data_IF_285437069083
#
_entry.id   IF_285437069083
#
_cell.length_a   1.000
_cell.length_b   1.000
_cell.length_c   1.000
_cell.angle_alpha   90.00
_cell.angle_beta   90.00
_cell.angle_gamma   90.00
#
_symmetry.space_group_name_H-M   'P 1'
#
loop_
_entity.id
_entity.type
_entity.pdbx_description
1 polymer ?
#
# COMPACT_ATOMS: atom_id res chain seq x y z
N UNK A 1 10.73 32.94 22.39
CA UNK A 1 9.80 32.24 23.13
C UNK A 1 9.84 33.81 24.27
N UNK A 2 8.68 33.84 24.78
CA UNK A 2 8.05 33.25 25.48
C UNK A 2 6.83 32.56 23.81
N UNK A 3 6.07 31.66 23.84
CA UNK A 3 4.91 31.82 23.08
C UNK A 3 3.16 31.62 23.51
N UNK A 4 2.95 32.71 22.57
CA UNK A 4 1.63 33.25 22.72
C UNK A 4 0.82 31.89 22.17
N UNK A 5 -0.59 31.15 22.76
CA UNK A 5 -1.05 29.91 22.16
C UNK A 5 -2.49 31.20 21.44
N UNK A 6 -2.66 30.58 20.15
CA UNK A 6 -3.77 31.25 19.36
C UNK A 6 -5.36 30.68 19.71
N UNK A 7 -5.53 31.98 20.34
CA UNK A 7 -7.38 31.81 20.85
C UNK A 7 -8.45 31.16 20.05
N UNK A 8 -8.19 31.01 18.56
CA UNK A 8 -9.57 29.92 17.84
C UNK A 8 -8.79 28.63 17.98
N UNK A 9 -7.86 28.10 18.04
CA UNK A 9 -7.41 26.95 18.52
C UNK A 9 -8.44 25.71 18.55
N UNK A 10 -7.93 24.53 18.32
CA UNK A 10 -7.20 24.41 17.01
C UNK A 10 -7.39 24.87 15.87
N UNK A 11 -6.39 25.28 14.98
CA UNK A 11 -6.47 25.90 13.54
C UNK A 11 -7.08 24.66 12.26
N UNK A 12 -7.04 23.67 13.08
CA UNK A 12 -7.47 22.30 11.77
C UNK A 12 -7.46 21.50 12.67
N UNK A 13 -9.33 20.69 12.67
CA UNK A 13 -9.38 19.26 13.16
C UNK A 13 -10.57 19.08 12.43
N UNK A 14 -10.97 17.64 12.83
CA UNK A 14 -12.28 17.10 12.21
C UNK A 14 -12.76 16.54 13.57
N UNK A 15 -12.49 16.58 14.83
CA UNK A 15 -13.01 15.87 15.82
C UNK A 15 -14.76 16.13 16.09
N UNK A 16 -15.07 17.39 15.60
CA UNK A 16 -16.16 17.68 16.01
C UNK A 16 -17.30 17.35 14.76
N UNK A 17 -16.77 16.56 13.40
CA UNK A 17 -17.40 16.15 11.99
C UNK A 17 -18.31 14.85 12.64
N UNK A 18 -17.67 13.87 13.62
CA UNK A 18 -18.34 12.72 13.69
C UNK A 18 -17.83 11.74 12.55
N UNK A 19 -17.68 10.30 13.33
CA UNK A 19 -17.48 9.05 13.10
C UNK A 19 -17.56 8.61 11.44
N UNK A 20 -18.54 9.55 10.79
CA UNK A 20 -19.12 8.98 9.73
C UNK A 20 -18.68 10.10 8.62
N UNK A 21 -17.73 11.01 9.16
CA UNK A 21 -17.02 11.48 8.39
C UNK A 21 -16.16 11.16 7.25
N UNK A 22 -15.82 11.27 5.69
CA UNK A 22 -15.35 10.73 5.24
C UNK A 22 -13.80 10.94 5.02
N UNK A 23 -13.60 11.80 6.01
CA UNK A 23 -12.18 12.40 6.09
C UNK A 23 -12.04 12.67 7.86
N UNK A 24 -10.98 11.67 8.34
CA UNK A 24 -11.19 11.52 9.97
C UNK A 24 -9.14 11.54 10.41
N UNK A 25 -8.90 11.80 11.51
CA UNK A 25 -7.83 12.00 11.89
C UNK A 25 -6.81 12.75 11.60
N UNK A 26 -7.46 14.01 10.89
CA UNK A 26 -6.93 15.54 10.42
C UNK A 26 -5.66 15.93 11.22
N UNK A 27 -4.38 15.98 10.91
CA UNK A 27 -3.51 17.06 11.86
C UNK A 27 -2.13 16.71 11.54
N UNK A 28 -1.36 17.06 12.38
CA UNK A 28 0.22 17.14 11.66
C UNK A 28 0.61 17.89 10.74
N UNK A 29 0.03 18.72 10.88
CA UNK A 29 0.40 20.30 9.82
C UNK A 29 1.57 20.69 9.54
N UNK A 30 2.32 20.85 8.47
CA UNK A 30 3.37 21.60 8.02
C UNK A 30 2.26 22.80 7.12
N UNK A 31 3.46 23.99 7.01
CA UNK A 31 2.76 25.04 6.56
C UNK A 31 3.81 25.48 5.31
N UNK A 32 3.49 25.86 4.02
CA UNK A 32 4.08 26.15 3.64
C UNK A 32 3.45 27.52 2.96
N UNK A 33 4.46 28.35 2.40
CA UNK A 33 4.23 29.50 1.41
C UNK A 33 4.55 29.50 -0.08
N UNK A 34 3.68 29.52 -0.83
CA UNK A 34 4.25 29.98 -2.91
C UNK A 34 5.30 31.18 -2.84
N UNK A 35 5.51 30.97 -4.01
CA UNK A 35 5.97 32.25 -4.59
C UNK A 35 5.15 33.77 -5.02
N UNK A 36 3.96 32.99 -5.10
CA UNK A 36 2.82 34.18 -5.44
C UNK A 36 2.53 34.82 -3.81
N UNK A 37 2.82 33.94 -2.75
CA UNK A 37 2.33 33.99 -1.27
C UNK A 37 1.40 33.83 -0.94
N UNK A 38 0.47 32.96 -1.77
CA UNK A 38 0.08 31.99 -1.40
C UNK A 38 -0.06 30.94 -0.11
N UNK A 39 -0.59 30.92 0.84
CA UNK A 39 -0.63 30.22 2.30
C UNK A 39 -1.17 28.75 1.85
N UNK A 40 -0.41 27.33 2.00
CA UNK A 40 -1.08 26.33 1.96
C UNK A 40 -0.39 25.39 3.55
N UNK A 41 -1.24 24.66 3.95
CA UNK A 41 -0.96 23.70 4.73
C UNK A 41 -1.16 21.99 3.98
N UNK A 42 -0.08 21.69 4.49
CA UNK A 42 0.00 19.81 4.24
C UNK A 42 -0.77 19.16 5.43
N UNK A 43 -1.06 18.05 5.75
CA UNK A 43 -1.83 17.42 6.70
C UNK A 43 -1.98 15.82 6.31
N UNK A 44 -1.58 15.58 7.12
CA UNK A 44 -2.00 14.41 7.46
C UNK A 44 -3.96 13.88 7.17
N UNK A 45 -4.29 13.00 7.04
CA UNK A 45 -5.81 12.36 7.55
C UNK A 45 -6.14 11.27 6.83
N UNK A 46 -6.77 10.38 7.48
CA UNK A 46 -7.35 9.05 6.74
C UNK A 46 -8.97 9.18 6.34
N UNK A 47 -8.63 8.09 5.56
CA UNK A 47 -10.50 7.95 4.69
C UNK A 47 -10.44 6.45 5.15
N UNK A 48 -11.55 6.67 5.97
CA UNK A 48 -12.20 5.23 6.59
C UNK A 48 -13.09 4.60 5.64
N UNK A 49 -13.24 3.22 5.30
CA UNK A 49 -14.31 2.82 4.43
C UNK A 49 -14.52 1.09 4.86
N UNK A 50 -15.78 0.70 4.56
CA UNK A 50 -16.07 -0.65 4.49
C UNK A 50 -16.79 -0.55 6.51
N UNK A 51 -16.85 0.55 7.10
CA UNK A 51 -16.92 0.48 8.40
C UNK A 51 -15.71 1.86 9.08
N UNK A 52 -15.38 1.46 10.41
CA UNK A 52 -14.23 2.57 10.52
C UNK A 52 -12.54 1.99 10.62
N UNK A 53 -12.46 1.48 9.52
CA UNK A 53 -11.60 0.76 9.11
C UNK A 53 -10.26 1.90 8.37
N UNK A 54 -9.11 1.84 8.29
CA UNK A 54 -8.25 2.68 7.14
C UNK A 54 -7.04 1.95 6.51
N UNK A 55 -7.05 0.81 6.07
CA UNK A 55 -6.75 0.19 5.29
C UNK A 55 -5.51 0.74 4.03
N UNK A 56 -5.87 2.04 4.23
CA UNK A 56 -4.82 3.20 3.10
C UNK A 56 -4.50 3.45 4.57
N UNK A 57 -4.07 3.58 5.98
CA UNK A 57 -3.69 4.35 6.57
C UNK A 57 -3.60 5.67 6.49
N UNK A 58 -2.50 6.45 6.75
CA UNK A 58 -2.73 7.64 6.72
C UNK A 58 -2.25 8.62 5.63
N UNK A 59 -3.33 8.89 4.81
CA UNK A 59 -2.92 9.96 3.34
C UNK A 59 -2.60 11.24 3.39
N UNK A 60 -2.34 11.82 2.86
CA UNK A 60 -1.32 13.34 2.80
C UNK A 60 -2.83 14.00 1.75
N UNK A 61 -2.85 15.13 2.48
CA UNK A 61 -3.94 16.48 2.18
C UNK A 61 -3.25 17.99 2.11
N UNK A 62 -3.70 18.26 1.30
CA UNK A 62 -3.52 19.68 0.94
C UNK A 62 -4.64 20.79 1.17
N UNK A 63 -4.37 21.96 2.09
CA UNK A 63 -5.82 22.63 2.49
C UNK A 63 -5.25 24.55 2.45
N UNK A 64 -5.82 25.06 1.76
CA UNK A 64 -5.40 26.69 1.59
C UNK A 64 -5.21 27.31 3.29
N UNK A 65 -4.59 28.56 2.91
CA UNK A 65 -4.70 28.82 4.73
C UNK A 65 -4.49 30.46 4.13
N UNK A 66 -5.40 31.11 4.74
CA UNK A 66 -5.24 32.47 4.92
C UNK A 66 -4.84 33.43 6.08
N UNK A 67 -4.15 34.35 6.31
CA UNK A 67 -3.66 34.68 7.52
C UNK A 67 -5.05 36.02 7.98
N UNK A 68 -5.34 36.11 8.88
CA UNK A 68 -6.06 36.88 9.45
C UNK A 68 -4.90 37.60 10.90
N UNK A 69 -4.65 39.05 10.55
CA UNK A 69 -3.89 39.21 11.94
C UNK A 69 -2.76 38.49 11.96
N UNK A 70 -2.56 37.82 12.79
CA UNK A 70 -1.48 37.20 13.17
C UNK A 70 -1.86 35.78 13.12
N UNK A 71 -2.76 35.09 13.12
CA UNK A 71 -3.38 34.11 13.02
C UNK A 71 -3.67 33.24 11.82
N UNK A 72 -3.29 31.93 11.65
CA UNK A 72 -3.66 31.49 10.26
C UNK A 72 -5.24 30.82 10.11
N UNK A 73 -5.82 31.00 9.37
CA UNK A 73 -7.25 30.62 8.98
C UNK A 73 -7.14 29.64 8.30
N UNK A 74 -7.02 27.89 8.08
CA UNK A 74 -6.81 26.77 7.05
C UNK A 74 -8.35 26.77 6.96
N UNK A 75 -8.40 26.39 5.69
CA UNK A 75 -9.77 26.21 4.87
C UNK A 75 -11.01 27.14 4.79
N UNK A 76 -10.51 28.50 4.35
CA UNK A 76 -11.66 29.61 5.17
C UNK A 76 -12.69 29.58 4.47
N UNK A 77 -13.51 29.45 5.55
CA UNK A 77 -15.49 29.73 5.04
C UNK A 77 -15.87 28.20 5.80
N UNK A 78 -14.97 27.15 5.81
CA UNK A 78 -15.69 25.74 5.85
C UNK A 78 -14.65 25.18 7.39
N UNK A 79 -13.50 25.31 7.30
CA UNK A 79 -12.41 24.96 8.51
C UNK A 79 -12.09 23.72 8.64
N UNK A 80 -12.31 22.99 7.60
CA UNK A 80 -12.15 21.21 7.50
C UNK A 80 -11.55 21.07 5.96
N UNK A 81 -11.00 19.73 5.97
CA UNK A 81 -10.08 19.28 4.66
C UNK A 81 -11.12 18.74 4.04
N UNK A 82 -11.64 19.31 2.21
CA UNK A 82 -12.17 19.04 1.78
C UNK A 82 -12.11 18.02 0.78
N UNK A 83 -12.52 17.61 -0.32
CA UNK A 83 -12.30 16.58 -1.30
C UNK A 83 -11.30 17.70 -2.54
N UNK A 84 -11.85 18.63 -2.40
CA UNK A 84 -10.79 19.62 -3.54
C UNK A 84 -10.75 20.94 -3.18
N UNK A 85 -10.09 21.71 -3.64
CA UNK A 85 -9.63 23.39 -3.72
C UNK A 85 -9.64 23.92 -4.70
N UNK A 86 -9.32 24.89 -5.16
CA UNK A 86 -9.02 25.59 -6.19
C UNK A 86 -7.36 25.67 -6.62
N UNK A 87 -6.67 25.59 -7.28
CA UNK A 87 -5.42 25.27 -7.99
C UNK A 87 -4.73 25.98 -7.23
N UNK A 88 -3.54 26.21 -6.47
CA UNK A 88 -2.55 27.29 -6.06
C UNK A 88 -1.83 27.89 -7.91
N UNK A 89 -1.91 29.35 -7.06
CA UNK A 89 -1.48 30.38 -8.74
C UNK A 89 -0.23 29.85 -9.26
N UNK A 90 0.21 28.76 -9.58
CA UNK A 90 1.71 28.05 -10.07
C UNK A 90 1.20 27.42 -11.40
N UNK A 91 2.59 27.37 -12.36
CA UNK A 91 2.36 26.69 -13.54
C UNK A 91 2.17 25.27 -13.31
N UNK A 92 0.85 24.62 -14.14
CA UNK A 92 1.13 23.38 -14.03
C UNK A 92 1.98 22.86 -14.62
N UNK A 93 2.65 21.28 -14.11
CA UNK A 93 3.44 20.81 -14.57
C UNK A 93 2.71 19.40 -14.84
N UNK A 94 3.45 18.50 -15.56
CA UNK A 94 2.22 17.37 -15.98
C UNK A 94 3.85 16.50 -14.83
N UNK A 95 2.57 15.99 -14.16
CA UNK A 95 3.01 14.61 -12.80
C UNK A 95 3.63 13.49 -13.79
N UNK A 96 4.63 12.86 -12.79
CA UNK A 96 5.18 11.68 -13.12
C UNK A 96 4.55 10.60 -13.83
N UNK A 97 4.35 10.11 -14.90
CA UNK A 97 3.08 9.05 -15.48
C UNK A 97 3.20 7.89 -14.60
N UNK A 98 1.97 7.63 -14.25
CA UNK A 98 1.35 6.46 -13.18
C UNK A 98 1.51 5.58 -14.09
N UNK A 99 2.79 4.62 -14.16
CA UNK A 99 2.90 3.33 -14.63
C UNK A 99 2.18 2.72 -13.62
N UNK A 100 0.96 1.56 -14.13
CA UNK A 100 0.27 0.63 -13.72
C UNK A 100 0.77 -1.00 -13.76
N UNK A 101 1.76 -1.06 -14.64
CA UNK A 101 2.75 -2.15 -14.89
C UNK A 101 4.10 -1.92 -14.05
N UNK A 102 5.21 -2.39 -13.72
CA UNK A 102 6.46 -2.53 -13.60
C UNK A 102 6.73 -3.82 -15.04
N UNK A 103 7.62 -3.95 -15.94
CA UNK A 103 7.74 -5.19 -16.58
C UNK A 103 8.97 -5.41 -16.10
N UNK A 104 9.75 -4.76 -15.54
CA UNK A 104 11.45 -5.03 -14.65
C UNK A 104 12.38 -4.68 -15.62
N UNK A 105 12.15 -3.96 -16.75
CA UNK A 105 12.69 -3.85 -17.82
C UNK A 105 14.23 -3.49 -17.76
N UNK A 106 13.79 -2.36 -16.61
CA UNK A 106 15.24 -1.15 -16.11
C UNK A 106 16.15 -1.98 -15.20
N UNK A 107 17.39 -2.02 -15.29
CA UNK A 107 18.58 -2.35 -14.27
C UNK A 107 18.14 -1.87 -13.18
N UNK A 108 17.73 -0.75 -12.61
CA UNK A 108 17.13 -0.29 -11.43
C UNK A 108 15.92 -0.69 -10.62
N UNK A 109 15.57 -0.48 -9.50
CA UNK A 109 14.68 -0.97 -8.86
C UNK A 109 13.73 0.36 -8.79
N UNK A 110 12.66 0.74 -9.16
CA UNK A 110 11.57 1.97 -9.02
C UNK A 110 11.56 2.19 -7.94
N UNK A 111 11.81 3.83 -7.41
CA UNK A 111 11.27 3.94 -6.05
C UNK A 111 10.02 4.04 -5.33
N UNK A 112 8.91 3.14 -6.49
CA UNK A 112 8.13 2.92 -5.70
C UNK A 112 7.65 2.04 -5.40
N UNK A 113 8.73 1.18 -5.38
CA UNK A 113 8.98 -0.18 -4.14
C UNK A 113 9.34 -0.30 -3.03
N UNK A 114 9.23 -0.55 -2.10
CA UNK A 114 9.67 -0.53 -0.86
C UNK A 114 10.15 -2.50 -0.26
N UNK A 115 10.85 -1.76 0.44
CA UNK A 115 11.72 -2.74 1.48
C UNK A 115 10.91 -3.41 2.50
N UNK A 116 11.10 -4.57 3.83
CA UNK A 116 10.86 -4.07 4.40
C UNK A 116 12.08 -4.04 5.74
N UNK A 117 12.30 -3.04 6.52
CA UNK A 117 13.25 -2.51 7.41
C UNK A 117 14.91 -2.37 6.34
N UNK A 118 15.53 -2.40 6.81
CA UNK A 118 17.00 -2.30 6.39
C UNK A 118 17.59 -3.66 5.81
N UNK A 119 17.71 -3.72 4.42
CA UNK A 119 18.49 -4.35 3.58
C UNK A 119 20.08 -4.10 4.36
N UNK A 120 21.12 -5.82 4.50
CA UNK A 120 22.16 -5.19 4.75
C UNK A 120 22.97 -6.06 4.00
N UNK A 121 22.34 -7.02 3.00
CA UNK A 121 22.60 -7.52 1.76
C UNK A 121 21.85 -7.46 0.84
N UNK A 122 22.33 -7.92 -0.52
CA UNK A 122 21.96 -7.86 -1.93
C UNK A 122 21.01 -9.29 -1.83
N UNK A 123 19.79 -9.09 -1.99
CA UNK A 123 18.44 -10.26 -1.88
C UNK A 123 17.70 -10.26 -3.10
N UNK A 124 17.80 -9.41 -4.20
CA UNK A 124 17.40 -9.08 -5.39
C UNK A 124 18.34 -9.22 -6.43
N UNK A 125 17.92 -9.21 -7.68
CA UNK A 125 18.72 -8.89 -8.93
C UNK A 125 17.52 -8.87 -10.47
N UNK A 126 17.69 -7.78 -10.96
CA UNK A 126 17.02 -7.50 -12.19
C UNK A 126 18.01 -7.00 -13.36
N UNK A 127 19.93 -8.03 -13.14
CA UNK A 127 20.51 -8.17 -14.11
C UNK A 127 20.62 -9.99 -13.98
N UNK A 128 20.11 -10.19 -13.42
CA UNK A 128 20.82 -11.94 -13.24
C UNK A 128 19.61 -12.58 -14.78
N UNK A 129 18.42 -11.87 -14.62
CA UNK A 129 17.93 -12.10 -15.92
C UNK A 129 16.70 -11.28 -16.31
N UNK A 130 17.28 -10.29 -17.57
CA UNK A 130 16.88 -9.01 -18.04
C UNK A 130 15.22 -9.22 -18.44
N UNK A 131 14.35 -7.98 -17.52
CA UNK A 131 13.19 -8.37 -17.94
C UNK A 131 12.49 -8.69 -16.99
N UNK A 132 12.71 -9.26 -15.91
CA UNK A 132 12.35 -10.06 -14.38
C UNK A 132 13.03 -9.25 -13.11
N UNK A 133 12.40 -9.06 -12.08
CA UNK A 133 12.92 -9.30 -11.18
C UNK A 133 12.95 -10.62 -10.52
N UNK A 134 14.34 -11.03 -10.06
CA UNK A 134 14.74 -11.94 -9.64
C UNK A 134 14.58 -11.68 -7.70
N UNK A 135 14.31 -12.73 -6.96
CA UNK A 135 13.78 -12.42 -5.63
C UNK A 135 14.79 -13.96 -5.31
N UNK A 136 16.06 -13.69 -4.16
CA UNK A 136 16.62 -14.96 -4.05
C UNK A 136 15.70 -15.56 -2.66
N UNK A 137 15.74 -16.69 -2.63
CA UNK A 137 14.84 -17.64 -0.95
C UNK A 137 16.37 -17.36 0.09
N UNK A 138 15.69 -16.93 0.52
CA UNK A 138 15.92 -16.58 2.31
C UNK A 138 15.32 -17.15 3.63
N UNK A 139 15.84 -17.72 4.65
CA UNK A 139 15.36 -18.19 5.92
C UNK A 139 14.88 -16.89 6.50
N UNK A 140 14.71 -15.68 6.11
CA UNK A 140 14.07 -14.71 6.67
C UNK A 140 12.64 -14.86 6.12
N UNK A 141 11.57 -14.14 7.01
CA UNK A 141 9.83 -14.40 7.16
C UNK A 141 9.23 -13.14 6.80
N UNK A 142 8.23 -12.90 6.20
CA UNK A 142 7.37 -11.44 6.64
C UNK A 142 6.39 -11.91 8.11
N UNK A 143 6.47 -12.92 8.21
CA UNK A 143 5.79 -12.97 10.16
C UNK A 143 6.85 -12.91 11.25
N UNK A 144 8.05 -12.12 10.92
CA UNK A 144 9.19 -11.99 12.03
C UNK A 144 10.11 -10.39 11.52
N UNK A 145 10.30 -9.97 12.95
CA UNK A 145 10.87 -8.61 12.61
C UNK A 145 12.08 -8.45 12.34
N UNK A 146 12.66 -9.06 10.84
CA UNK A 146 13.97 -9.04 9.89
C UNK A 146 13.27 -8.20 8.53
N UNK A 147 14.75 -8.53 8.26
CA UNK A 147 14.38 -8.22 6.55
C UNK A 147 14.51 -9.53 5.81
N UNK A 148 13.40 -9.80 5.24
CA UNK A 148 13.24 -10.85 4.17
C UNK A 148 13.49 -10.50 2.65
N UNK A 149 13.39 -11.75 1.93
CA UNK A 149 13.22 -11.27 0.73
C UNK A 149 12.17 -10.76 0.18
N UNK A 150 11.02 -9.33 0.43
CA UNK A 150 9.79 -8.88 0.43
C UNK A 150 10.01 -7.79 -0.47
N UNK A 151 9.62 -7.14 -1.95
CA UNK A 151 9.47 -6.23 -2.37
C UNK A 151 7.69 -5.74 -2.49
N UNK A 152 7.78 -4.90 -2.14
CA UNK A 152 6.30 -4.47 -2.30
C UNK A 152 5.97 -2.80 -2.40
N UNK A 153 4.51 -2.87 -2.71
CA UNK A 153 4.41 -1.12 -3.13
C UNK A 153 2.84 -0.46 -2.37
N UNK A 154 2.52 1.01 -1.63
CA UNK A 154 1.53 0.55 -0.66
C UNK A 154 0.25 0.46 -1.71
N UNK A 155 -1.08 -0.07 -1.06
CA UNK A 155 -2.26 0.11 -1.27
C UNK A 155 -2.81 1.93 -1.58
N UNK A 156 -3.09 2.41 -2.90
CA UNK A 156 -3.38 3.49 -2.89
C UNK A 156 -5.06 3.73 -3.21
N UNK A 157 -5.41 2.92 -3.01
CA UNK A 157 -7.14 2.58 -3.58
C UNK A 157 -7.68 1.95 -2.67
N UNK A 158 -9.37 1.97 -2.44
CA UNK A 158 -10.04 1.42 -1.96
C UNK A 158 -10.17 0.33 -2.36
N UNK A 159 -9.92 0.12 -4.08
CA UNK A 159 -10.53 -0.99 -4.70
C UNK A 159 -9.08 -1.21 -5.96
N UNK A 160 -8.98 -2.09 -6.00
CA UNK A 160 -7.49 -2.38 -6.89
C UNK A 160 -7.52 -3.90 -7.43
N UNK A 161 -6.88 -3.88 -8.53
CA UNK A 161 -6.16 -5.38 -9.05
C UNK A 161 -4.73 -5.52 -9.08
N UNK A 162 -3.81 -5.79 -8.04
CA UNK A 162 -2.61 -6.16 -8.22
C UNK A 162 -2.41 -8.07 -8.81
N UNK A 163 -1.19 -8.07 -9.68
CA UNK A 163 -1.49 -9.30 -10.31
C UNK A 163 0.12 -9.30 -10.56
N UNK A 164 1.00 -10.80 -10.80
CA UNK A 164 1.99 -11.03 -11.11
C UNK A 164 2.27 -12.27 -11.54
N UNK A 165 3.41 -12.67 -12.02
CA UNK A 165 3.53 -13.72 -13.16
C UNK A 165 5.08 -14.19 -12.23
N UNK A 166 4.98 -15.18 -12.08
CA UNK A 166 5.88 -16.36 -10.69
C UNK A 166 6.26 -17.90 -11.78
N UNK A 167 7.75 -17.58 -11.99
CA UNK A 167 8.24 -18.53 -12.47
C UNK A 167 9.55 -18.85 -10.76
N UNK A 168 8.57 -20.00 -10.47
CA UNK A 168 8.98 -20.35 -9.35
C UNK A 168 9.19 -22.00 -8.91
N UNK A 169 9.99 -23.11 -8.67
CA UNK A 169 9.84 -24.50 -8.66
C UNK A 169 10.28 -24.67 -7.36
N UNK A 170 9.76 -24.90 -6.29
CA UNK A 170 10.19 -25.57 -4.58
C UNK A 170 10.42 -26.64 -4.42
N UNK A 171 11.61 -26.76 -4.53
CA UNK A 171 12.59 -27.81 -3.44
C UNK A 171 12.07 -28.79 -2.17
N UNK A 172 11.62 -27.62 -1.54
CA UNK A 172 11.11 -28.02 -0.08
C UNK A 172 10.24 -27.92 0.34
N UNK A 173 9.61 -27.98 0.95
CA UNK A 173 7.82 -27.44 1.46
C UNK A 173 7.92 -26.59 2.35
N UNK A 174 8.89 -26.01 2.95
CA UNK A 174 9.36 -24.37 3.34
C UNK A 174 9.51 -23.53 2.34
N UNK A 175 9.89 -23.64 1.19
CA UNK A 175 10.15 -22.83 0.24
C UNK A 175 8.85 -22.32 -0.77
N UNK A 176 8.88 -21.23 -0.44
CA UNK A 176 7.68 -20.41 -0.85
C UNK A 176 8.06 -19.14 -1.58
N UNK A 177 7.27 -19.06 -2.74
CA UNK A 177 7.37 -17.35 -3.49
C UNK A 177 5.78 -16.57 -3.87
N UNK A 178 5.42 -15.83 -3.96
CA UNK A 178 4.57 -15.47 -4.41
C UNK A 178 3.77 -13.93 -4.42
N UNK A 179 2.75 -13.69 -4.33
CA UNK A 179 1.91 -12.63 -3.49
C UNK A 179 1.17 -12.02 -2.13
N UNK A 180 1.67 -10.90 -1.62
CA UNK A 180 1.29 -10.66 -0.42
C UNK A 180 0.84 -9.58 -0.19
N UNK A 181 -0.59 -9.13 0.66
CA UNK A 181 -1.38 -8.65 1.12
C UNK A 181 -0.69 -8.34 2.32
N UNK A 182 -0.19 -7.48 2.45
CA UNK A 182 1.14 -7.15 3.68
C UNK A 182 0.41 -5.80 4.94
N UNK A 183 0.06 -5.74 5.97
CA UNK A 183 -0.24 -5.00 6.74
C UNK A 183 1.21 -4.84 8.23
N UNK A 184 1.08 -6.23 8.55
CA UNK A 184 2.47 -6.09 9.85
C UNK A 184 3.04 -7.66 9.56
N UNK A 185 3.78 -8.02 10.25
CA UNK A 185 4.38 -9.20 11.08
C UNK A 185 3.60 -10.33 10.85
N UNK A 186 2.12 -9.86 11.89
CA UNK A 186 0.81 -10.56 12.30
C UNK A 186 -0.65 -10.85 11.96
N UNK A 187 -0.47 -9.90 10.46
CA UNK A 187 -1.69 -9.69 10.13
C UNK A 187 -1.22 -9.45 8.45
N UNK A 188 -1.65 -10.45 7.79
CA UNK A 188 -1.03 -10.69 6.31
C UNK A 188 -2.13 -11.54 5.44
N UNK A 189 -2.35 -11.44 4.00
CA UNK A 189 -2.32 -12.63 3.68
C UNK A 189 -1.24 -13.20 2.48
N UNK A 190 -1.04 -14.47 2.64
CA UNK A 190 0.21 -14.95 1.38
C UNK A 190 -0.31 -15.75 0.68
N UNK A 191 -0.49 -15.05 -0.96
CA UNK A 191 -0.89 -16.44 -2.06
C UNK A 191 0.13 -16.91 -2.68
N UNK A 192 0.62 -17.75 -2.25
CA UNK A 192 2.18 -18.65 -2.80
C UNK A 192 2.29 -19.57 -3.04
N UNK A 193 3.07 -19.71 -4.27
CA UNK A 193 3.72 -21.40 -4.87
C UNK A 193 4.34 -22.03 -3.59
N UNK A 194 4.48 -23.22 -3.09
CA UNK A 194 4.96 -24.10 -2.11
C UNK A 194 4.58 -25.68 -2.73
N UNK A 195 5.51 -26.29 -1.49
CA UNK A 195 5.02 -27.40 -1.72
C UNK A 195 4.76 -28.15 -0.70
N UNK A 196 3.94 -29.39 -0.74
CA UNK A 196 3.18 -30.18 -0.05
C UNK A 196 3.01 -31.70 -0.97
N UNK A 197 3.54 -32.30 0.29
CA UNK A 197 4.04 -33.63 0.00
C UNK A 197 5.64 -34.00 -1.33
N UNK A 198 4.81 -34.26 -1.89
CA UNK A 198 5.37 -34.54 -3.68
C UNK A 198 4.97 -33.53 -4.57
N UNK A 199 3.99 -32.79 -4.38
CA UNK A 199 2.87 -32.03 -5.33
C UNK A 199 3.76 -30.36 -4.91
N UNK A 200 3.40 -29.42 -6.04
CA UNK A 200 3.37 -28.32 -6.41
C UNK A 200 2.33 -27.89 -6.10
N UNK A 201 1.78 -26.75 -5.37
CA UNK A 201 0.15 -26.23 -5.07
C UNK A 201 0.73 -24.72 -5.00
N UNK A 202 -0.41 -23.87 -5.22
CA UNK A 202 -0.84 -22.77 -4.89
C UNK A 202 -1.48 -22.46 -3.45
N UNK A 203 -1.15 -21.79 -2.70
CA UNK A 203 -1.99 -22.14 -1.58
C UNK A 203 -2.11 -20.19 -1.08
N UNK A 204 -3.27 -20.38 0.04
CA UNK A 204 -2.97 -18.86 0.32
C UNK A 204 -3.66 -18.81 2.08
N UNK A 205 -2.34 -18.41 2.74
CA UNK A 205 -2.70 -18.34 4.25
C UNK A 205 -3.04 -16.74 4.68
N UNK A 206 -3.71 -17.01 5.61
CA UNK A 206 -4.24 -16.29 6.34
C UNK A 206 -3.48 -16.20 7.60
N UNK A 207 -2.63 -14.65 8.14
CA UNK A 207 -2.37 -14.17 9.20
C UNK A 207 -2.99 -13.73 9.62
N UNK A 208 -3.27 -13.96 11.40
CA UNK A 208 -4.35 -12.44 12.02
C UNK A 208 -4.13 -12.86 13.30
N UNK A 209 -3.27 -12.08 13.95
CA UNK A 209 -3.01 -11.73 15.39
C UNK A 209 -1.73 -12.50 15.59
N UNK A 210 -1.21 -12.86 14.43
CA UNK A 210 0.20 -13.48 14.53
C UNK A 210 -0.14 -15.14 14.45
N UNK A 211 -1.54 -15.85 14.30
CA UNK A 211 -1.62 -17.33 14.00
C UNK A 211 -2.21 -17.34 12.66
N UNK A 212 -1.23 -18.11 12.25
CA UNK A 212 -1.41 -18.63 10.62
C UNK A 212 -2.59 -19.46 10.21
N UNK A 213 -3.09 -19.58 9.27
CA UNK A 213 -4.23 -20.66 8.72
C UNK A 213 -4.23 -20.87 7.43
N UNK A 214 -4.68 -21.55 6.59
CA UNK A 214 -4.51 -21.97 5.55
C UNK A 214 -5.67 -21.97 5.11
N UNK A 215 -6.44 -21.14 4.04
CA UNK A 215 -7.49 -20.65 3.34
C UNK A 215 -8.02 -21.67 2.55
N UNK A 216 -6.90 -22.09 1.51
CA UNK A 216 -7.34 -22.70 -0.07
C UNK A 216 -6.07 -22.80 -0.21
N UNK A 217 -6.05 -24.50 -0.99
CA UNK A 217 -4.76 -24.56 -1.72
C UNK A 217 -5.40 -25.81 -2.89
N UNK A 218 -4.40 -25.62 -3.76
CA UNK A 218 -4.75 -26.02 -5.00
C UNK A 218 -3.02 -26.78 -5.81
N UNK A 219 -3.74 -27.97 -6.66
CA UNK A 219 -2.55 -28.37 -7.22
C UNK A 219 -2.15 -27.79 -8.09
N UNK A 220 -0.81 -27.31 -8.93
CA UNK A 220 -0.21 -27.40 -9.99
C UNK A 220 1.05 -27.76 -10.26
N UNK A 221 0.84 -27.34 -11.70
CA UNK A 221 2.25 -28.32 -12.46
C UNK A 221 2.63 -27.34 -13.56
N UNK A 222 2.28 -26.42 -14.28
CA UNK A 222 2.98 -25.01 -15.19
C UNK A 222 3.88 -24.62 -14.22
N UNK A 223 4.78 -24.57 -14.90
CA UNK A 223 6.23 -23.27 -14.81
C UNK A 223 5.93 -21.91 -14.13
N UNK A 224 5.20 -21.64 -14.54
CA UNK A 224 4.80 -20.24 -15.12
C UNK A 224 3.41 -19.92 -14.17
N UNK A 225 3.19 -19.11 -13.44
CA UNK A 225 2.02 -19.16 -12.57
C UNK A 225 1.56 -17.51 -12.66
N UNK A 226 0.19 -17.12 -13.00
CA UNK A 226 -0.29 -15.72 -12.69
C UNK A 226 -1.04 -15.79 -10.89
N UNK A 227 -0.58 -15.04 -10.82
CA UNK A 227 -1.30 -15.04 -9.23
C UNK A 227 -1.95 -13.43 -9.36
N UNK A 228 -3.11 -13.22 -8.43
CA UNK A 228 -3.89 -11.90 -8.51
C UNK A 228 -4.67 -11.69 -7.23
N UNK A 229 -4.65 -10.69 -6.70
CA UNK A 229 -5.44 -9.82 -6.07
C UNK A 229 -6.40 -8.96 -6.27
N UNK A 230 -7.65 -9.29 -5.86
CA UNK A 230 -8.69 -8.18 -6.85
C UNK A 230 -9.07 -7.70 -5.33
N UNK A 231 -9.41 -6.03 -4.83
CA UNK A 231 -9.86 -6.00 -3.84
C UNK A 231 -10.72 -4.90 -4.03
N UNK A 232 -12.65 -4.99 -3.92
CA UNK A 232 -13.34 -4.25 -3.54
C UNK A 232 -13.80 -3.75 -2.50
N UNK A 233 -13.43 -2.66 -2.29
CA UNK A 233 -13.56 -1.86 -0.66
C UNK A 233 -13.16 -2.88 0.19
N UNK A 234 -13.51 -3.56 1.15
CA UNK A 234 -13.01 -4.64 1.80
C UNK A 234 -13.23 -5.94 1.87
N UNK A 235 -13.38 -6.15 0.82
CA UNK A 235 -13.48 -7.93 -0.22
C UNK A 235 -12.21 -7.69 -0.86
N UNK A 236 -11.58 -8.67 -0.39
CA UNK A 236 -10.68 -9.39 -1.35
C UNK A 236 -10.74 -10.65 -1.65
N UNK A 237 -10.03 -10.78 -3.36
CA UNK A 237 -10.77 -12.12 -3.81
C UNK A 237 -9.17 -12.75 -4.76
N UNK A 238 -8.96 -13.54 -4.44
CA UNK A 238 -7.45 -14.43 -4.76
C UNK A 238 -7.68 -15.52 -5.71
N UNK A 239 -6.71 -14.88 -7.11
CA UNK A 239 -6.66 -15.92 -8.30
C UNK A 239 -5.76 -16.50 -8.83
N UNK A 240 -5.70 -17.30 -9.14
CA UNK A 240 -4.25 -17.93 -10.00
C UNK A 240 -5.03 -18.62 -11.23
N UNK A 241 -3.60 -18.86 -12.13
CA UNK A 241 -4.20 -19.57 -13.70
C UNK A 241 -2.79 -19.56 -14.45
N UNK A 242 -2.72 -19.83 -15.39
CA UNK A 242 -1.72 -19.55 -16.60
C UNK A 242 -1.73 -19.32 -17.36
N UNK A 243 -2.49 -18.03 -17.43
CA UNK A 243 -2.51 -17.06 -18.23
C UNK A 243 -3.44 -15.94 -18.02
N UNK A 244 -2.87 -14.09 -17.97
CA UNK A 244 -3.53 -13.40 -17.39
C UNK A 244 -4.98 -12.80 -17.22
N UNK A 245 -5.51 -13.50 -18.41
CA UNK A 245 -7.12 -13.33 -19.41
C UNK A 245 -7.61 -14.22 -18.63
N UNK A 246 -7.10 -15.67 -18.14
CA UNK A 246 -8.10 -16.95 -17.35
C UNK A 246 -7.48 -17.35 -16.32
N UNK A 247 -8.30 -16.24 -15.38
CA UNK A 247 -7.75 -16.59 -13.68
C UNK A 247 -9.09 -17.20 -13.41
N UNK A 248 -8.70 -18.42 -12.17
CA UNK A 248 -9.87 -19.19 -11.41
C UNK A 248 -9.59 -18.39 -10.51
N UNK A 249 -10.79 -18.39 -9.77
CA UNK A 249 -10.32 -18.09 -8.18
C UNK A 249 -10.69 -19.25 -7.42
N UNK A 250 -9.03 -18.75 -6.61
CA UNK A 250 -9.13 -19.72 -5.36
C UNK A 250 -10.06 -19.55 -4.18
N UNK A 251 -10.14 -18.21 -3.59
CA UNK A 251 -10.78 -18.40 -2.39
C UNK A 251 -11.50 -16.41 -2.20
N UNK A 252 -12.09 -16.78 -2.02
CA UNK A 252 -12.72 -15.02 -1.42
C UNK A 252 -14.14 -15.14 -1.39
N UNK A 253 -14.88 -14.02 -1.17
CA UNK A 253 -14.29 -12.96 -0.48
C UNK A 253 -14.02 -13.11 1.00
N UNK A 254 -12.54 -12.22 1.28
CA UNK A 254 -12.19 -12.24 2.61
C UNK A 254 -11.86 -11.00 3.05
N UNK A 255 -11.72 -10.66 4.01
CA UNK A 255 -11.44 -9.60 4.54
C UNK A 255 -10.15 -8.85 4.51
N UNK A 256 -10.37 -7.59 3.71
CA UNK A 256 -9.26 -6.62 3.44
C UNK A 256 -8.56 -5.87 4.31
#
# INVERSE_FOLDING_TARGET
GPYVGNPANPILTHRHLGVDYPIVNVGHGDLIQTPSNQWWLVVLASRPYGGYYRNLGRETFLTPVRWEGEWPVVSPGTGKVEFSYPVPDLPESNGLPLLTCDHFDEPVLDLRWDCLRTPREQWWSLTDRPGYLRLFLRPETISKRENPSFIGRRQQHQSFLAQTVLEFVPEKEHEEAGLVCFQNDQNHYRLVRTKHDSCQVIKLFKCEGGSESTLAEVGVTAPRIYLQVIGRGQDYHFYYGEHSNDLQLLHGPVDG
#
